data_IF_127397536699
#
_entry.id   IF_127397536699
#
_cell.length_a   1.000
_cell.length_b   1.000
_cell.length_c   1.000
_cell.angle_alpha   90.00
_cell.angle_beta   90.00
_cell.angle_gamma   90.00
#
_symmetry.space_group_name_H-M   'P 1'
#
loop_
_entity.id
_entity.type
_entity.pdbx_description
1 polymer ?
#
# COMPACT_ATOMS: atom_id res chain seq x y z
N UNK A 1 -20.13 -14.66 6.63
CA UNK A 1 -19.04 -15.23 5.96
C UNK A 1 -18.08 -15.78 6.50
N UNK A 2 -17.37 -16.97 6.14
CA UNK A 2 -16.29 -17.74 6.84
C UNK A 2 -15.20 -16.66 6.88
N UNK A 3 -14.08 -16.79 7.83
CA UNK A 3 -12.61 -16.47 7.46
C UNK A 3 -12.07 -17.12 6.15
N UNK A 4 -11.96 -17.78 5.69
CA UNK A 4 -11.60 -18.60 4.75
C UNK A 4 -12.49 -17.34 3.27
N UNK A 5 -13.38 -17.54 2.93
CA UNK A 5 -14.12 -16.46 1.77
C UNK A 5 -13.89 -15.34 2.07
N UNK A 6 -13.83 -14.28 3.46
CA UNK A 6 -13.34 -13.32 3.85
C UNK A 6 -11.53 -12.99 2.71
N UNK A 7 -10.40 -13.76 3.38
CA UNK A 7 -9.71 -13.85 2.66
C UNK A 7 -9.44 -13.87 1.44
N UNK A 8 -10.58 -14.56 0.41
CA UNK A 8 -10.61 -14.60 -0.76
C UNK A 8 -10.87 -13.13 -1.33
N UNK A 9 -11.89 -12.68 -0.61
CA UNK A 9 -12.59 -11.34 -1.00
C UNK A 9 -11.01 -10.35 -1.14
N UNK A 10 -10.24 -10.43 0.33
CA UNK A 10 -9.26 -9.67 0.31
C UNK A 10 -7.62 -9.85 -0.91
N UNK A 11 -7.78 -11.40 -0.95
CA UNK A 11 -6.54 -11.40 -2.02
C UNK A 11 -7.43 -11.00 -3.70
N UNK A 12 -8.58 -11.46 -3.54
CA UNK A 12 -9.26 -10.74 -5.14
C UNK A 12 -8.77 -8.93 -5.17
N UNK A 13 -9.05 -8.49 -4.09
CA UNK A 13 -8.94 -6.79 -3.78
C UNK A 13 -7.33 -6.86 -4.35
N UNK A 14 -6.14 -7.44 -3.64
CA UNK A 14 -4.96 -7.29 -4.40
C UNK A 14 -4.16 -7.76 -5.85
N UNK A 15 -5.71 -7.91 -6.53
CA UNK A 15 -5.59 -7.85 -7.90
C UNK A 15 -5.26 -6.73 -8.49
N UNK A 16 -5.79 -5.72 -7.55
CA UNK A 16 -5.87 -4.18 -8.13
C UNK A 16 -4.25 -3.53 -8.86
N UNK A 17 -3.46 -4.29 -8.06
CA UNK A 17 -1.95 -3.69 -8.84
C UNK A 17 -1.81 -4.39 -10.48
N UNK A 18 -2.34 -5.61 -10.49
CA UNK A 18 -2.20 -5.99 -12.00
C UNK A 18 -3.35 -5.74 -13.04
N UNK A 19 -4.20 -5.84 -12.34
CA UNK A 19 -5.90 -5.76 -13.46
C UNK A 19 -5.46 -4.50 -14.01
N UNK A 20 -5.69 -4.45 -15.32
CA UNK A 20 -6.07 -3.06 -16.30
C UNK A 20 -6.99 -2.88 -15.68
N UNK A 21 -8.51 -2.73 -15.42
CA UNK A 21 -9.50 -2.19 -14.95
C UNK A 21 -9.54 -2.67 -13.38
N UNK A 22 -8.57 -1.72 -12.80
CA UNK A 22 -8.70 -1.71 -10.84
C UNK A 22 -9.40 -1.14 -10.75
N UNK A 23 -9.93 0.16 -11.11
CA UNK A 23 -10.83 0.89 -11.12
C UNK A 23 -12.48 0.58 -11.16
N UNK A 24 -12.83 -0.58 -11.59
CA UNK A 24 -13.78 -1.49 -11.71
C UNK A 24 -13.99 -2.33 -10.64
N UNK A 25 -12.39 -3.22 -10.07
CA UNK A 25 -12.10 -3.98 -9.29
C UNK A 25 -12.41 -3.29 -8.01
N UNK A 26 -11.70 -2.29 -7.82
CA UNK A 26 -12.24 -1.41 -6.61
C UNK A 26 -13.61 -1.15 -6.12
N UNK A 27 -14.39 -0.26 -6.82
CA UNK A 27 -15.66 -0.30 -6.73
C UNK A 27 -17.26 -1.92 -7.00
N UNK A 28 -16.16 -2.74 -7.05
CA UNK A 28 -16.72 -4.20 -6.90
C UNK A 28 -16.32 -4.40 -5.81
N UNK A 29 -15.37 -4.53 -5.07
CA UNK A 29 -14.79 -4.89 -3.77
C UNK A 29 -14.85 -4.35 -2.77
N UNK A 30 -15.00 -2.59 -2.66
CA UNK A 30 -15.09 -1.72 -1.46
C UNK A 30 -16.57 -1.74 -1.74
N UNK A 31 -16.88 -1.11 -0.33
CA UNK A 31 -18.12 -0.65 0.01
C UNK A 31 -18.43 0.55 -0.22
N UNK A 32 -19.60 1.04 -0.68
CA UNK A 32 -19.23 2.63 -1.12
C UNK A 32 -19.11 3.18 0.17
N UNK A 33 -19.50 3.03 1.40
CA UNK A 33 -19.22 3.57 2.85
C UNK A 33 -18.27 3.29 3.50
N UNK A 34 -16.61 2.85 2.60
CA UNK A 34 -15.95 2.00 3.15
C UNK A 34 -14.85 3.45 3.86
N UNK A 35 -14.33 2.99 4.70
CA UNK A 35 -13.66 3.65 5.68
C UNK A 35 -12.01 3.35 5.67
N UNK A 36 -10.98 4.34 5.10
CA UNK A 36 -9.94 3.94 5.36
C UNK A 36 -9.24 4.99 6.82
N UNK A 37 -8.53 4.14 7.67
CA UNK A 37 -8.25 4.82 8.58
C UNK A 37 -6.89 5.17 8.61
N UNK A 38 -6.01 4.76 7.45
CA UNK A 38 -4.60 5.22 7.14
C UNK A 38 -4.46 5.63 5.86
N UNK A 39 -5.02 6.58 5.39
CA UNK A 39 -4.97 7.46 4.24
C UNK A 39 -3.11 7.58 3.90
N UNK A 40 -2.82 7.39 2.65
CA UNK A 40 -1.60 7.70 2.09
C UNK A 40 -0.83 8.84 2.14
N UNK A 41 -1.61 10.08 1.89
CA UNK A 41 -1.07 11.43 1.79
C UNK A 41 -2.27 12.03 3.08
N UNK A 42 -2.13 13.22 3.28
CA UNK A 42 -3.38 13.65 3.86
C UNK A 42 -4.34 14.33 3.23
N UNK A 43 -4.50 14.56 1.79
CA UNK A 43 -5.43 15.15 0.51
C UNK A 43 -6.02 13.78 0.35
N UNK A 44 -5.46 12.56 0.90
CA UNK A 44 -6.77 11.55 -0.06
C UNK A 44 -8.23 11.55 -0.09
N UNK A 45 -8.42 11.47 -1.27
CA UNK A 45 -10.01 11.53 -0.88
C UNK A 45 -10.75 10.27 0.04
N UNK A 46 -12.02 10.10 0.95
CA UNK A 46 -12.49 9.97 1.37
C UNK A 46 -12.87 8.24 0.69
N UNK A 47 -13.06 7.13 1.47
CA UNK A 47 -13.78 5.99 0.17
C UNK A 47 -13.47 5.41 -0.74
N UNK A 48 -13.59 4.92 -1.81
CA UNK A 48 -13.02 4.31 -2.51
C UNK A 48 -12.53 4.83 -3.60
N UNK A 49 -12.89 6.26 -3.90
CA UNK A 49 -11.83 7.06 -4.49
C UNK A 49 -10.51 7.11 -4.22
N UNK A 50 -10.40 7.09 -2.71
CA UNK A 50 -8.59 7.39 -2.44
C UNK A 50 -8.07 6.28 -2.61
N UNK A 51 -8.51 5.05 -2.40
CA UNK A 51 -7.95 4.20 -3.27
C UNK A 51 -7.60 4.01 -4.21
N UNK A 52 -8.16 4.88 -5.43
CA UNK A 52 -8.04 4.52 -7.04
C UNK A 52 -7.05 5.66 -6.69
N UNK A 53 -6.95 6.82 -6.12
CA UNK A 53 -6.17 7.92 -6.12
C UNK A 53 -4.75 7.09 -5.71
N UNK A 54 -4.12 6.24 -4.56
CA UNK A 54 -2.98 5.73 -5.03
C UNK A 54 -2.63 4.65 -5.34
N UNK A 55 -3.62 3.42 -5.22
CA UNK A 55 -2.95 2.65 -6.97
C UNK A 55 -2.78 3.28 -7.92
N UNK A 56 -3.11 3.86 -8.29
CA UNK A 56 -3.07 5.21 -9.83
C UNK A 56 -1.63 5.83 -9.55
N UNK A 57 -1.34 6.31 -7.75
CA UNK A 57 0.15 6.68 -8.32
C UNK A 57 0.92 5.67 -8.28
N UNK A 58 1.03 4.73 -7.30
CA UNK A 58 2.06 3.71 -7.64
C UNK A 58 2.12 3.26 -8.56
N UNK A 59 1.08 3.11 -9.40
CA UNK A 59 1.21 2.08 -10.63
C UNK A 59 1.94 3.35 -11.91
N UNK A 60 1.78 4.70 -11.80
CA UNK A 60 2.35 5.71 -12.64
C UNK A 60 4.26 5.57 -12.18
N UNK A 61 4.02 5.95 -10.51
CA UNK A 61 5.65 6.01 -10.32
C UNK A 61 6.45 4.80 -10.36
N UNK A 62 6.01 3.58 -10.61
CA UNK A 62 6.68 2.39 -10.45
C UNK A 62 5.73 1.47 -11.63
N UNK A 63 6.35 1.73 -13.01
CA UNK A 63 5.77 0.99 -14.10
C UNK A 63 5.71 -0.44 -14.22
N UNK A 64 7.14 -0.67 -13.54
CA UNK A 64 7.14 -2.28 -13.55
C UNK A 64 6.93 -3.01 -11.63
N UNK A 65 6.10 -2.29 -11.20
CA UNK A 65 5.75 -2.50 -9.75
C UNK A 65 5.14 -3.77 -9.62
N UNK A 66 5.31 -4.67 -8.66
CA UNK A 66 5.00 -6.03 -8.12
C UNK A 66 4.94 -6.08 -6.70
N UNK A 67 3.67 -6.65 -6.32
CA UNK A 67 3.20 -6.91 -4.82
C UNK A 67 3.15 -8.04 -4.71
N UNK A 68 3.64 -8.62 -3.83
CA UNK A 68 3.55 -10.12 -3.01
C UNK A 68 3.18 -10.04 -1.62
N UNK A 69 2.02 -11.40 -1.90
CA UNK A 69 2.00 -11.61 -0.57
C UNK A 69 2.06 -12.00 0.36
N UNK A 70 3.00 -11.92 1.43
CA UNK A 70 4.00 -12.60 2.25
C UNK A 70 2.99 -13.37 2.92
N UNK A 71 2.08 -13.43 4.16
CA UNK A 71 1.34 -13.62 4.61
C UNK A 71 -0.04 -13.50 4.61
N UNK A 72 -1.04 -14.28 5.02
CA UNK A 72 -2.73 -13.66 5.71
C UNK A 72 -3.48 -14.44 6.51
N UNK A 73 -3.51 -13.71 7.31
CA UNK A 73 -4.82 -14.55 8.64
C UNK A 73 -5.40 -13.61 8.52
N UNK A 74 -6.85 -14.70 8.83
CA UNK A 74 -8.02 -14.14 8.88
C UNK A 74 -8.68 -14.63 10.39
N UNK A 75 -9.34 -13.74 11.05
CA UNK A 75 -10.32 -14.36 12.39
C UNK A 75 -11.17 -13.36 12.11
N UNK A 76 -12.47 -14.24 12.60
CA UNK A 76 -13.89 -13.42 12.32
C UNK A 76 -14.30 -12.79 10.67
N UNK A 77 -14.68 -11.58 10.97
CA UNK A 77 -14.20 -10.79 9.92
C UNK A 77 -13.44 -9.74 9.77
N UNK A 78 -12.19 -9.84 10.22
CA UNK A 78 -11.33 -9.16 9.67
C UNK A 78 -10.16 -10.12 8.94
N UNK A 79 -8.93 -9.77 8.10
CA UNK A 79 -8.06 -10.45 7.84
C UNK A 79 -7.28 -9.42 7.36
N UNK A 80 -5.59 -9.55 7.77
CA UNK A 80 -4.54 -9.27 8.12
C UNK A 80 -4.08 -9.81 7.25
N UNK A 81 -3.06 -8.51 6.49
CA UNK A 81 -1.93 -9.43 5.38
C UNK A 81 -0.47 -8.68 5.61
N UNK A 82 0.40 -9.17 5.10
CA UNK A 82 1.80 -8.55 5.48
C UNK A 82 1.84 -8.73 3.67
N UNK A 83 2.43 -7.76 3.28
CA UNK A 83 2.75 -7.64 2.09
C UNK A 83 4.46 -7.27 1.15
N UNK A 84 4.57 -6.87 0.34
CA UNK A 84 5.66 -6.52 -0.22
C UNK A 84 5.48 -5.56 -1.23
N UNK A 85 5.57 -4.48 -1.62
CA UNK A 85 5.52 -3.30 -2.73
C UNK A 85 7.00 -2.99 -3.71
N UNK A 86 7.34 -3.39 -4.76
CA UNK A 86 8.95 -3.45 -4.89
C UNK A 86 8.85 -2.71 -6.66
N UNK A 87 9.57 -2.29 -7.06
CA UNK A 87 9.11 -1.48 -8.48
C UNK A 87 10.84 -0.59 -8.32
N UNK A 88 10.84 0.08 -9.93
CA UNK A 88 11.47 1.62 -9.84
C UNK A 88 10.83 2.46 -10.24
N UNK A 89 11.16 3.53 -9.43
CA UNK A 89 10.92 4.60 -9.34
C UNK A 89 10.86 5.67 -10.38
N UNK A 90 10.24 5.27 -11.69
CA UNK A 90 10.55 6.02 -12.80
C UNK A 90 9.25 7.40 -12.71
N UNK A 91 8.60 7.68 -12.07
CA UNK A 91 6.91 8.84 -11.81
C UNK A 91 7.64 8.91 -10.76
N UNK A 92 6.83 10.16 -10.35
CA UNK A 92 6.67 10.70 -9.29
C UNK A 92 5.45 10.30 -8.13
N UNK A 93 6.28 9.88 -7.00
CA UNK A 93 5.70 8.90 -5.65
C UNK A 93 5.58 10.08 -4.60
N UNK A 94 4.68 10.28 -3.96
CA UNK A 94 4.38 11.22 -2.91
C UNK A 94 5.12 12.98 -3.07
N UNK A 95 5.21 12.84 -4.09
CA UNK A 95 5.70 14.50 -4.68
C UNK A 95 7.10 14.13 -4.56
N UNK A 96 7.74 13.50 -4.65
CA UNK A 96 8.78 12.85 -5.20
C UNK A 96 9.44 12.70 -6.17
N UNK A 97 10.15 13.75 -7.02
CA UNK A 97 10.32 13.37 -8.52
C UNK A 97 11.21 11.99 -8.47
N UNK A 98 11.11 11.43 -9.43
CA UNK A 98 11.58 10.08 -10.22
C UNK A 98 13.30 10.12 -9.67
N UNK A 99 13.63 8.90 -9.09
CA UNK A 99 15.13 8.92 -8.88
C UNK A 99 15.65 7.56 -9.52
N UNK A 100 14.88 7.03 -10.08
CA UNK A 100 15.20 5.57 -10.35
C UNK A 100 15.72 4.59 -9.85
N UNK A 101 15.52 5.15 -8.92
CA UNK A 101 15.96 3.77 -7.74
C UNK A 101 14.81 2.79 -7.59
N UNK A 102 15.39 1.66 -7.78
CA UNK A 102 14.86 0.09 -7.26
C UNK A 102 14.42 0.60 -5.63
N UNK A 103 12.97 0.51 -5.06
CA UNK A 103 12.37 0.50 -4.18
C UNK A 103 11.31 -0.56 -3.55
N UNK A 104 11.60 -1.70 -2.34
CA UNK A 104 11.01 -2.50 -1.92
C UNK A 104 10.55 -2.17 -0.20
N UNK A 105 9.01 -1.88 -0.01
CA UNK A 105 8.55 -1.52 1.06
C UNK A 105 7.77 -2.66 1.40
N UNK A 106 8.15 -2.47 2.68
CA UNK A 106 7.39 -3.69 3.54
C UNK A 106 6.16 -3.07 4.31
N UNK A 107 4.51 -3.56 3.83
CA UNK A 107 3.67 -2.87 5.01
C UNK A 107 2.94 -4.07 5.09
N UNK A 108 2.01 -3.40 6.52
CA UNK A 108 0.97 -4.65 6.77
C UNK A 108 -0.70 -3.97 6.68
N UNK A 109 -1.28 -4.57 6.51
CA UNK A 109 -2.65 -4.52 6.76
C UNK A 109 -3.57 -5.16 7.40
N UNK A 110 -4.95 -4.61 7.86
CA UNK A 110 -5.65 -4.95 8.07
C UNK A 110 -7.12 -4.94 7.75
N UNK A 111 -7.79 -5.87 7.05
CA UNK A 111 -9.25 -5.22 6.47
C UNK A 111 -10.26 -5.90 6.80
N UNK A 112 -11.78 -5.08 7.63
CA UNK A 112 -12.38 -5.50 7.85
C UNK A 112 -13.33 -5.88 6.48
N UNK A 113 -14.72 -6.99 6.80
CA UNK A 113 -15.45 -7.64 5.33
C UNK A 113 -16.19 -7.61 6.00
N UNK A 114 -17.28 -7.66 5.13
CA UNK A 114 -18.93 -7.66 5.54
C UNK A 114 -19.73 -7.84 4.51
N UNK A 115 -20.54 -8.50 3.86
CA UNK A 115 -21.09 -9.13 2.70
C UNK A 115 -20.34 -8.79 1.79
N UNK A 116 -19.33 -9.44 1.79
CA UNK A 116 -18.58 -10.19 0.30
C UNK A 116 -18.02 -8.31 0.32
N UNK A 117 -17.82 -7.52 0.77
CA UNK A 117 -17.21 -6.07 0.40
C UNK A 117 -16.18 -5.75 1.62
N UNK A 118 -15.13 -5.22 1.53
CA UNK A 118 -14.35 -4.39 2.25
C UNK A 118 -14.97 -3.28 2.85
N UNK A 119 -15.16 -3.06 4.02
CA UNK A 119 -15.65 -2.33 4.39
C UNK A 119 -14.77 -0.99 5.58
N UNK A 120 -13.67 -1.39 5.66
CA UNK A 120 -13.12 -1.04 6.53
C UNK A 120 -11.52 -1.55 6.36
N UNK A 121 -10.09 -0.36 6.24
CA UNK A 121 -9.07 -0.30 5.86
C UNK A 121 -8.15 0.09 7.23
N UNK A 122 -6.86 -0.44 7.45
CA UNK A 122 -5.80 0.21 8.20
C UNK A 122 -4.78 -0.55 7.88
N UNK A 123 -3.49 0.31 7.68
CA UNK A 123 -2.28 -0.18 7.33
C UNK A 123 -1.09 0.66 8.08
N UNK A 124 0.15 -0.40 8.01
CA UNK A 124 1.09 0.28 8.97
C UNK A 124 1.94 -0.02 7.49
N UNK A 125 3.38 0.80 7.43
CA UNK A 125 3.99 0.94 6.62
C UNK A 125 5.63 1.43 6.58
N UNK A 126 6.69 0.57 6.47
CA UNK A 126 7.98 0.92 7.27
C UNK A 126 8.36 2.02 6.47
N UNK A 127 7.81 3.34 6.71
CA UNK A 127 7.55 4.43 6.26
C UNK A 127 8.83 5.49 5.95
N UNK A 128 9.96 4.95 7.58
CA UNK A 128 11.03 5.48 7.22
C UNK A 128 11.92 4.94 6.38
N UNK A 129 11.96 3.61 6.25
CA UNK A 129 12.46 2.49 5.32
C UNK A 129 12.34 3.11 4.15
N UNK A 130 11.29 3.98 3.10
CA UNK A 130 10.38 3.89 2.11
C UNK A 130 11.28 5.30 1.83
N UNK A 131 11.33 5.75 3.02
CA UNK A 131 12.11 7.48 2.50
C UNK A 131 13.28 7.53 2.34
N UNK A 132 14.28 6.62 2.64
CA UNK A 132 15.68 6.17 2.58
C UNK A 132 15.57 5.90 1.42
N UNK A 133 14.77 5.02 1.29
CA UNK A 133 15.15 4.12 -0.40
C UNK A 133 14.71 5.29 -1.33
N UNK A 134 13.76 6.20 -1.34
CA UNK A 134 13.56 7.16 -2.16
C UNK A 134 14.62 8.22 -1.86
N UNK A 135 15.41 8.24 -1.42
CA UNK A 135 16.33 9.34 -0.96
C UNK A 135 15.68 10.73 -0.40
N UNK A 136 14.60 10.51 0.55
CA UNK A 136 14.26 11.84 0.57
C UNK A 136 14.74 11.89 2.62
N UNK A 137 15.04 10.96 3.22
CA UNK A 137 16.50 11.05 4.17
C UNK A 137 16.94 10.42 4.75
N UNK A 138 18.06 10.46 4.97
CA UNK A 138 19.40 9.73 5.18
C UNK A 138 19.00 8.29 5.87
N UNK A 139 19.93 7.12 4.78
CA UNK A 139 20.01 6.23 5.46
C UNK A 139 20.76 6.04 6.49
N UNK A 140 20.30 5.15 7.63
CA UNK A 140 20.76 4.68 8.97
C UNK A 140 22.60 4.43 9.36
N UNK A 141 22.73 4.44 8.05
CA UNK A 141 24.75 4.33 7.80
C UNK A 141 25.58 5.57 7.96
N UNK A 142 24.42 6.53 6.60
CA UNK A 142 24.68 7.66 6.54
C UNK A 142 24.59 8.55 8.02
N UNK A 143 23.46 8.37 8.56
CA UNK A 143 23.02 8.86 9.63
C UNK A 143 24.34 9.37 10.59
N UNK A 144 24.52 7.85 11.07
CA UNK A 144 25.86 7.32 12.00
C UNK A 144 27.09 8.48 11.38
N UNK A 145 27.25 8.57 10.38
CA UNK A 145 28.63 9.04 9.76
C UNK A 145 28.37 10.50 10.22
N UNK A 146 27.35 10.79 9.85
CA UNK A 146 27.22 12.60 9.92
C UNK A 146 27.20 13.16 11.11
N UNK A 147 26.43 12.13 12.01
CA UNK A 147 26.42 12.23 13.63
C UNK A 147 27.89 12.01 14.33
N UNK A 148 28.65 10.99 13.62
CA UNK A 148 30.16 10.91 13.92
C UNK A 148 30.80 12.04 14.27
N UNK A 149 30.81 12.95 12.61
CA UNK A 149 31.39 13.72 12.18
C UNK A 149 31.18 15.05 12.91
N UNK A 150 29.77 15.28 13.30
CA UNK A 150 29.64 16.56 14.20
C UNK A 150 29.83 16.30 15.67
N UNK A 151 30.35 15.29 16.02
CA UNK A 151 31.13 14.97 17.66
C UNK A 151 32.17 15.22 17.46
#
# INVERSE_FOLDING_TARGET
>A
MSAEENKEVVRRFWDVWEEDDFIGLIDELLAPDYVNHSPGTPDQPAGPEGVKAIVSMFRSGMPDLRVTIDDMIAEGDKVATRYTVEGTHEGELFGVPPTGRRVSIESMTVERVSGGKIIEHRRITDTLDMMQQLGVVPESGQEESVQATTH
#
